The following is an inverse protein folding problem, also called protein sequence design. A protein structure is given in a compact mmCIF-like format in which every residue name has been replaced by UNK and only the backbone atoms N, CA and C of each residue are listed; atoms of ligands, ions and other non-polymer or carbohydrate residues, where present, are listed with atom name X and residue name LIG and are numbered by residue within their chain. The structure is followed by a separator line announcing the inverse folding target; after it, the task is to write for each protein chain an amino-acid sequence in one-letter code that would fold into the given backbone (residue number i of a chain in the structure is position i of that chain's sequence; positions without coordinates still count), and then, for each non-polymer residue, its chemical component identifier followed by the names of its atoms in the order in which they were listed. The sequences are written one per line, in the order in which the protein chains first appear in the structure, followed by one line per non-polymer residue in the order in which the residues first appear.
data_IF_202444480489
#
_entry.id   IF_202444480489
#
_cell.length_a   1.000
_cell.length_b   1.000
_cell.length_c   1.000
_cell.angle_alpha   90.00
_cell.angle_beta   90.00
_cell.angle_gamma   90.00
#
_symmetry.space_group_name_H-M   'P 1'
#
loop_
_entity.id
_entity.type
_entity.pdbx_description
1 polymer ?
#
# COMPACT_ATOMS: atom_id res chain seq x y z
N UNK A 1 20.43 -2.01 3.86
CA UNK A 1 18.62 -1.14 4.20
C UNK A 1 18.25 -1.64 2.92
N UNK A 2 18.95 -1.22 1.61
CA UNK A 2 18.49 -1.39 -0.06
C UNK A 2 18.04 -2.60 -0.43
N UNK A 3 19.01 -3.66 0.00
CA UNK A 3 18.58 -4.49 -0.79
C UNK A 3 17.15 -5.33 -0.30
N UNK A 4 17.11 -5.40 1.23
CA UNK A 4 15.87 -5.38 2.18
C UNK A 4 14.43 -4.68 1.65
N UNK A 5 14.97 -3.83 1.07
CA UNK A 5 13.66 -2.96 0.40
C UNK A 5 13.06 -2.81 -0.80
N UNK A 6 14.26 -3.77 -1.59
CA UNK A 6 14.35 -4.08 -2.73
C UNK A 6 13.06 -5.17 -3.11
N UNK A 7 14.08 -6.24 -2.11
CA UNK A 7 13.15 -7.26 -1.45
C UNK A 7 11.76 -7.29 -1.48
N UNK A 8 11.15 -6.45 -0.12
CA UNK A 8 10.26 -6.04 0.09
C UNK A 8 9.23 -5.15 -1.10
N UNK A 9 9.64 -4.49 -1.74
CA UNK A 9 9.08 -3.94 -2.75
C UNK A 9 8.54 -5.06 -3.88
N UNK A 10 9.48 -5.94 -4.02
CA UNK A 10 9.32 -7.11 -5.19
C UNK A 10 8.15 -8.03 -4.25
N UNK A 11 8.42 -8.36 -3.17
CA UNK A 11 7.41 -9.32 -2.24
C UNK A 11 5.59 -8.79 -2.34
N UNK A 12 5.80 -7.64 -2.46
CA UNK A 12 4.54 -6.51 -1.88
C UNK A 12 3.96 -6.89 -3.50
N UNK A 13 4.49 -6.43 -4.21
CA UNK A 13 4.37 -6.37 -6.26
C UNK A 13 2.98 -7.59 -6.20
N UNK A 14 3.53 -8.88 -5.26
CA UNK A 14 2.69 -9.95 -6.12
C UNK A 14 1.42 -10.10 -4.42
N UNK A 15 1.56 -9.62 -3.23
CA UNK A 15 1.00 -9.53 -2.31
C UNK A 15 -0.47 -8.38 -2.38
N UNK A 16 -0.11 -7.12 -2.95
CA UNK A 16 -0.71 -6.40 -2.61
C UNK A 16 -2.09 -6.84 -3.54
N UNK A 17 -2.04 -6.36 -5.02
CA UNK A 17 -2.97 -7.20 -5.86
C UNK A 17 -4.22 -8.24 -5.06
N UNK A 18 -3.57 -8.91 -4.80
CA UNK A 18 -4.22 -10.26 -4.38
C UNK A 18 -5.00 -9.98 -2.39
N UNK A 19 -4.76 -9.14 -2.21
CA UNK A 19 -5.27 -8.56 -0.68
C UNK A 19 -6.39 -7.24 -1.08
N UNK A 20 -5.69 -6.86 -2.23
CA UNK A 20 -6.87 -5.52 -2.71
C UNK A 20 -8.65 -6.28 -3.31
N UNK A 21 -7.94 -7.04 -4.09
CA UNK A 21 -9.01 -8.05 -4.75
C UNK A 21 -9.92 -8.66 -3.42
N UNK A 22 -9.43 -9.61 -2.36
CA UNK A 22 -9.83 -10.36 -1.25
C UNK A 22 -10.86 -9.46 -0.83
N UNK A 23 -9.87 -7.58 -0.33
CA UNK A 23 -10.97 -6.92 0.63
C UNK A 23 -12.43 -6.38 -0.41
N UNK A 24 -12.03 -6.60 -1.51
CA UNK A 24 -12.95 -5.68 -2.10
C UNK A 24 -14.34 -6.97 -2.71
N UNK A 25 -13.61 -8.05 -2.73
CA UNK A 25 -14.66 -9.38 -2.80
C UNK A 25 -15.50 -9.91 -1.89
N UNK A 26 -14.93 -9.21 -0.54
CA UNK A 26 -15.40 -9.80 0.41
C UNK A 26 -16.38 -8.12 0.92
N UNK A 27 -16.14 -7.28 0.69
CA UNK A 27 -17.28 -6.21 0.55
C UNK A 27 -18.43 -6.06 0.09
N UNK A 28 -18.13 -6.53 -1.31
CA UNK A 28 -19.07 -6.95 -2.46
C UNK A 28 -19.78 -7.87 -1.90
N UNK A 29 -19.72 -9.13 -1.28
CA UNK A 29 -20.26 -10.32 -0.57
C UNK A 29 -20.95 -9.73 0.55
N UNK A 30 -21.04 -8.81 1.44
CA UNK A 30 -21.52 -7.98 2.38
C UNK A 30 -23.05 -7.64 1.89
N UNK A 31 -22.54 -6.84 0.71
CA UNK A 31 -23.46 -6.43 -0.08
C UNK A 31 -24.66 -6.82 -1.20
N UNK A 32 -23.96 -7.89 -0.94
CA UNK A 32 -24.62 -9.18 -2.21
C UNK A 32 -25.82 -9.96 -1.77
N UNK A 33 -25.71 -10.45 -0.56
CA UNK A 33 -26.28 -10.91 0.98
C UNK A 33 -27.10 -10.00 1.91
N UNK A 34 -28.63 -10.15 1.71
CA UNK A 34 -29.43 -9.17 2.61
C UNK A 34 -28.54 -9.79 4.18
N UNK A 35 -28.12 -8.63 4.61
CA UNK A 35 -27.51 -8.70 6.12
C UNK A 35 -28.67 -8.83 6.62
N UNK A 36 -28.75 -9.49 7.95
CA UNK A 36 -29.85 -9.82 8.69
C UNK A 36 -30.05 -8.92 9.68
N UNK A 37 -31.56 -8.56 10.15
CA UNK A 37 -32.26 -7.55 10.17
C UNK A 37 -31.47 -6.67 11.35
N UNK A 38 -30.75 -7.46 12.24
CA UNK A 38 -29.92 -7.25 13.01
C UNK A 38 -28.24 -6.37 12.94
N UNK A 39 -27.98 -6.63 11.87
CA UNK A 39 -26.72 -6.41 10.95
C UNK A 39 -27.50 -5.06 10.07
N UNK A 40 -28.68 -4.47 10.15
CA UNK A 40 -29.41 -2.92 9.14
C UNK A 40 -28.32 -2.43 10.17
N UNK A 41 -27.39 -1.49 9.65
CA UNK A 41 -27.12 -0.35 9.61
C UNK A 41 -27.65 0.56 8.43
N UNK A 42 -28.52 1.70 9.20
CA UNK A 42 -29.76 2.34 8.20
C UNK A 42 -28.98 2.55 7.03
N UNK A 43 -27.55 3.07 7.07
CA UNK A 43 -26.76 3.49 6.21
C UNK A 43 -26.22 2.56 4.85
N UNK A 44 -26.10 1.53 5.25
CA UNK A 44 -25.64 0.42 4.68
C UNK A 44 -26.92 -0.53 3.39
N UNK A 45 -28.12 -0.60 4.56
CA UNK A 45 -29.39 -0.81 3.41
C UNK A 45 -30.05 0.32 2.77
N UNK A 46 -29.88 1.48 2.88
CA UNK A 46 -30.48 2.52 1.58
C UNK A 46 -29.40 2.22 0.53
N UNK A 47 -27.70 2.21 0.78
CA UNK A 47 -27.28 1.82 -0.79
C UNK A 47 -27.63 0.74 -1.00
N UNK A 48 -27.69 -0.44 -0.47
CA UNK A 48 -28.19 -2.14 -0.79
C UNK A 48 -29.49 -1.62 -1.39
N UNK A 49 -30.28 -1.48 -1.01
CA UNK A 49 -31.68 -0.91 -1.43
C UNK A 49 -31.97 -0.13 -3.29
N UNK A 50 -30.50 0.73 -3.48
CA UNK A 50 -30.31 1.80 -4.32
C UNK A 50 -29.34 0.79 -5.40
N UNK A 51 -28.34 -0.27 -5.26
CA UNK A 51 -27.47 -0.92 -6.14
C UNK A 51 -28.61 -1.92 -6.67
N UNK A 52 -29.39 -2.37 -5.70
CA UNK A 52 -30.13 -3.30 -6.15
C UNK A 52 -31.19 -3.21 -6.86
N UNK A 53 -32.06 -2.46 -6.83
CA UNK A 53 -33.21 -1.91 -8.18
C UNK A 53 -32.73 -1.50 -9.01
N UNK A 54 -31.14 -1.01 -9.35
CA UNK A 54 -30.87 -0.64 -10.94
C UNK A 54 -30.07 -1.47 -12.03
N UNK A 55 -29.87 -3.02 -11.24
CA UNK A 55 -28.97 -3.88 -12.09
C UNK A 55 -27.60 -3.35 -11.95
N UNK A 56 -27.73 -2.82 -10.95
CA UNK A 56 -25.67 -1.90 -10.58
C UNK A 56 -25.17 -2.61 -10.19
N UNK A 57 -25.09 -4.27 -9.74
CA UNK A 57 -24.92 -4.95 -9.18
C UNK A 57 -23.47 -5.79 -10.13
N UNK A 58 -24.02 -5.61 -11.05
CA UNK A 58 -23.06 -6.87 -12.68
C UNK A 58 -22.40 -5.29 -12.78
N UNK A 59 -22.67 -4.06 -12.82
CA UNK A 59 -21.90 -3.03 -12.78
C UNK A 59 -20.80 -2.10 -11.88
N UNK A 60 -21.11 -2.24 -10.70
CA UNK A 60 -19.88 -2.70 -9.67
C UNK A 60 -19.34 -3.15 -9.61
N UNK A 61 -19.14 -4.66 -10.14
CA UNK A 61 -18.63 -5.59 -9.97
C UNK A 61 -17.95 -5.92 -10.76
N UNK A 62 -18.46 -5.16 -12.31
CA UNK A 62 -16.86 -4.57 -13.41
C UNK A 62 -16.08 -3.34 -12.91
N UNK A 63 -16.55 -2.37 -12.23
CA UNK A 63 -15.71 -1.30 -12.12
C UNK A 63 -14.95 -1.50 -10.51
N UNK A 64 -15.33 -2.45 -9.79
CA UNK A 64 -14.15 -3.09 -8.97
C UNK A 64 -13.29 -3.95 -9.75
N UNK A 65 -13.44 -5.16 -10.58
CA UNK A 65 -12.16 -5.20 -11.32
C UNK A 65 -11.50 -4.34 -11.64
N UNK A 66 -12.33 -3.74 -12.54
CA UNK A 66 -11.36 -2.56 -13.28
C UNK A 66 -10.70 -1.99 -12.47
N UNK A 67 -11.30 -1.42 -11.02
CA UNK A 67 -10.59 -0.49 -10.27
C UNK A 67 -9.14 -1.30 -9.82
N UNK A 68 -9.47 -2.65 -9.09
CA UNK A 68 -8.45 -3.48 -8.81
C UNK A 68 -7.14 -4.09 -9.79
N UNK A 69 -7.18 -3.83 -11.12
CA UNK A 69 -6.51 -4.18 -12.40
C UNK A 69 -5.74 -2.88 -12.44
N UNK A 70 -6.06 -1.33 -12.34
CA UNK A 70 -5.85 -0.15 -12.41
C UNK A 70 -4.71 0.12 -10.91
N UNK A 71 -5.53 -0.23 -10.28
CA UNK A 71 -4.47 -0.07 -8.88
C UNK A 71 -3.39 -0.96 -8.92
N UNK A 72 -2.98 -2.27 -9.33
CA UNK A 72 -2.10 -3.06 -9.49
C UNK A 72 -1.56 -2.84 -10.28
N UNK A 73 -1.80 -2.22 -11.68
CA UNK A 73 -0.84 -1.61 -12.77
C UNK A 73 0.02 -0.02 -12.20
N UNK A 74 -0.90 0.94 -11.09
CA UNK A 74 -0.35 1.88 -10.53
C UNK A 74 0.83 1.40 -9.81
N UNK A 75 0.79 0.35 -8.75
CA UNK A 75 1.62 -0.20 -8.07
C UNK A 75 2.35 -1.13 -8.34
N UNK A 76 2.64 -1.60 -9.37
CA UNK A 76 3.66 -2.52 -10.03
C UNK A 76 4.44 -0.80 -10.88
N UNK A 77 4.06 0.50 -11.38
CA UNK A 77 4.55 1.48 -12.01
C UNK A 77 5.45 2.16 -10.55
N UNK A 78 4.64 2.21 -9.30
CA UNK A 78 5.74 2.79 -8.57
C UNK A 78 6.33 1.93 -7.87
N UNK A 79 6.46 0.64 -7.88
CA UNK A 79 7.34 -0.46 -7.47
C UNK A 79 8.76 -0.13 -8.09
N UNK A 80 8.48 0.02 -9.68
CA UNK A 80 9.25 -0.03 -10.49
C UNK A 80 10.12 1.44 -10.48
N UNK A 81 9.62 2.24 -10.17
CA UNK A 81 9.96 3.92 -9.85
C UNK A 81 10.83 4.10 -8.47
N UNK A 82 10.29 3.05 -7.50
CA UNK A 82 10.93 2.87 -6.08
C UNK A 82 12.44 2.33 -6.06
N UNK A 83 11.65 0.75 -6.69
CA UNK A 83 13.58 0.01 -6.77
C UNK A 83 14.38 1.47 -7.49
N UNK A 84 14.13 1.53 -9.12
CA UNK A 84 15.22 2.70 -9.36
C UNK A 84 15.38 3.82 -8.85
N UNK A 85 14.48 4.10 -7.91
CA UNK A 85 15.32 5.54 -6.98
C UNK A 85 15.64 4.64 -5.64
N UNK A 86 15.84 3.71 -5.72
CA UNK A 86 17.01 3.34 -4.03
C UNK A 86 18.39 2.83 -4.66
N UNK A 87 18.52 2.75 -6.20
CA UNK A 87 19.72 1.77 -6.68
C UNK A 87 20.32 3.15 -7.29
N UNK A 88 19.41 4.19 -8.10
CA UNK A 88 20.27 5.76 -8.35
C UNK A 88 20.06 6.17 -7.68
N UNK A 89 19.75 6.55 -6.35
CA UNK A 89 19.76 7.42 -5.21
C UNK A 89 19.02 8.70 -5.94
N UNK A 90 18.32 8.42 -6.34
CA UNK A 90 16.87 9.21 -6.55
C UNK A 90 15.96 9.37 -5.18
N UNK A 91 15.50 9.94 -4.17
CA UNK A 91 14.68 9.74 -3.27
C UNK A 91 13.29 10.44 -4.02
N UNK A 92 13.19 11.26 -4.68
CA UNK A 92 11.93 11.55 -5.41
C UNK A 92 11.03 10.58 -5.91
N UNK A 93 11.32 9.55 -6.19
CA UNK A 93 11.10 8.04 -6.86
C UNK A 93 10.73 7.47 -5.90
N UNK A 94 11.08 7.22 -4.67
CA UNK A 94 10.47 6.40 -3.95
C UNK A 94 9.30 6.58 -3.25
N UNK A 95 9.41 8.28 -2.80
CA UNK A 95 8.44 8.62 -2.26
C UNK A 95 6.53 8.30 -2.71
N UNK A 96 6.29 7.96 -3.73
CA UNK A 96 4.97 7.83 -4.52
C UNK A 96 4.69 6.89 -4.01
N UNK A 97 5.61 5.57 -4.13
CA UNK A 97 5.33 4.64 -3.27
C UNK A 97 4.74 4.57 -1.83
N UNK A 98 5.64 5.01 -1.07
CA UNK A 98 5.49 5.10 0.31
C UNK A 98 3.94 5.49 0.92
N UNK A 99 3.36 6.74 -0.16
CA UNK A 99 2.10 6.72 0.03
C UNK A 99 1.22 5.39 -0.27
N UNK A 100 1.22 4.72 -1.28
CA UNK A 100 1.12 3.60 -2.11
C UNK A 100 0.89 2.53 -0.31
N UNK A 101 2.11 2.32 -0.23
CA UNK A 101 2.28 1.63 0.81
C UNK A 101 1.15 1.90 1.95
N UNK A 102 1.49 3.39 2.26
CA UNK A 102 0.42 3.81 3.66
C UNK A 102 -1.33 3.51 3.43
N UNK A 103 -1.59 3.82 1.99
CA UNK A 103 -2.49 3.84 1.59
C UNK A 103 -3.04 1.98 1.59
N UNK A 104 -2.38 1.26 1.20
CA UNK A 104 -2.34 -0.45 1.49
C UNK A 104 -2.73 -1.00 2.89
N UNK A 105 -2.14 -0.14 3.37
CA UNK A 105 -2.18 -0.55 5.11
C UNK A 105 -3.30 -0.27 5.47
N UNK A 106 -3.91 1.57 5.26
CA UNK A 106 -5.09 1.85 5.62
C UNK A 106 -6.38 0.78 5.26
N UNK A 107 -6.09 0.45 4.20
CA UNK A 107 -7.10 -0.32 3.14
C UNK A 107 -7.37 -1.55 4.05
N UNK A 108 -6.33 -2.70 4.37
CA UNK A 108 -5.82 -3.11 4.94
C UNK A 108 -6.31 -3.43 6.69
N UNK A 109 -6.37 -2.60 7.31
CA UNK A 109 -6.71 -1.96 8.83
C UNK A 109 -8.31 -1.84 8.56
N UNK A 110 -8.97 -0.85 7.61
CA UNK A 110 -10.44 -1.01 7.47
C UNK A 110 -10.78 -1.95 7.21
N UNK A 111 -10.91 -2.81 6.34
CA UNK A 111 -10.84 -4.02 6.22
C UNK A 111 -11.28 -5.17 7.05
N UNK A 112 -10.05 -4.95 8.66
CA UNK A 112 -9.81 -6.02 9.95
C UNK A 112 -11.13 -5.62 10.40
N UNK A 113 -11.27 -4.16 10.87
CA UNK A 113 -12.59 -3.36 11.52
C UNK A 113 -13.30 -3.77 11.08
N UNK A 114 -13.40 -3.77 10.20
CA UNK A 114 -15.04 -4.08 9.60
C UNK A 114 -15.06 -6.15 9.86
N UNK A 115 -14.51 -6.60 9.25
CA UNK A 115 -14.33 -8.29 9.80
C UNK A 115 -14.59 -8.50 11.38
N UNK A 116 -13.73 -7.64 12.47
CA UNK A 116 -13.90 -7.80 13.81
C UNK A 116 -15.44 -7.32 13.95
N UNK A 117 -16.19 -5.68 13.22
CA UNK A 117 -17.78 -5.87 13.23
C UNK A 117 -18.41 -6.53 12.95
N UNK A 118 -18.44 -7.15 12.11
CA UNK A 118 -19.08 -7.84 11.71
C UNK A 118 -19.00 -9.62 12.75
N UNK A 119 -17.77 -9.92 12.87
CA UNK A 119 -17.83 -11.23 13.78
C UNK A 119 -18.04 -10.90 15.20
N UNK A 120 -17.84 -9.86 16.31
CA UNK A 120 -18.77 -9.32 16.95
C UNK A 120 -20.41 -9.61 16.88
N UNK A 121 -20.49 -8.72 16.14
CA UNK A 121 -22.45 -8.41 15.80
C UNK A 121 -22.90 -10.17 15.83
N UNK A 122 -21.68 -11.33 14.99
CA UNK A 122 -22.42 -12.08 14.84
C UNK A 122 -22.38 -12.74 16.25
N UNK A 123 -21.35 -12.63 16.79
CA UNK A 123 -20.92 -12.90 18.41
C UNK A 123 -21.86 -12.75 19.26
N UNK A 124 -22.85 -11.58 19.28
CA UNK A 124 -23.84 -11.19 20.22
C UNK A 124 -25.57 -11.45 19.69
N UNK A 125 -25.39 -12.81 18.54
CA UNK A 125 -26.52 -13.00 18.14
C UNK A 125 -27.28 -14.33 18.01
N UNK A 126 -28.67 -14.39 18.88
CA UNK A 126 -29.37 -15.93 19.63
C UNK A 126 -29.70 -16.57 18.47
N UNK A 127 -29.30 -16.93 17.01
CA UNK A 127 -29.69 -17.16 15.92
C UNK A 127 -28.58 -18.04 15.49
N UNK A 128 -28.51 -19.69 15.56
CA UNK A 128 -27.33 -20.50 15.45
C UNK A 128 -27.49 -21.25 14.55
N UNK A 129 -27.73 -21.57 13.51
CA UNK A 129 -27.40 -22.83 11.98
C UNK A 129 -26.65 -21.77 11.67
N UNK A 130 -27.12 -21.01 11.14
CA UNK A 130 -26.33 -20.07 9.34
C UNK A 130 -25.19 -19.08 9.74
N UNK A 131 -25.10 -19.49 11.32
CA UNK A 131 -23.72 -18.09 12.04
C UNK A 131 -22.97 -18.67 11.52
N UNK A 132 -22.85 -19.93 11.76
CA UNK A 132 -21.33 -20.42 12.78
C UNK A 132 -20.20 -20.43 11.15
N UNK A 133 -20.59 -20.73 9.89
CA UNK A 133 -19.71 -20.69 8.98
C UNK A 133 -19.42 -18.98 8.63
N UNK A 134 -20.48 -18.53 8.50
CA UNK A 134 -19.92 -16.77 8.17
C UNK A 134 -19.19 -16.34 9.35
N UNK A 135 -19.27 -16.40 10.79
CA UNK A 135 -18.46 -16.71 11.83
C UNK A 135 -17.30 -17.18 11.68
N UNK A 136 -16.97 -18.50 11.31
CA UNK A 136 -15.41 -19.09 11.16
C UNK A 136 -14.86 -18.15 9.93
N UNK A 137 -15.49 -17.46 8.76
CA UNK A 137 -14.83 -17.06 8.07
C UNK A 137 -14.67 -15.28 8.31
N UNK A 138 -15.34 -14.60 9.08
CA UNK A 138 -14.79 -13.46 9.62
C UNK A 138 -13.60 -13.68 10.53
N UNK A 139 -14.04 -14.28 11.45
CA UNK A 139 -12.29 -14.77 12.53
C UNK A 139 -11.56 -14.98 11.80
N UNK A 140 -11.57 -15.83 10.66
CA UNK A 140 -10.46 -16.26 9.59
C UNK A 140 -9.56 -15.05 8.89
N UNK A 141 -10.91 -14.10 8.55
CA UNK A 141 -10.71 -12.99 8.08
C UNK A 141 -9.54 -12.06 8.77
N UNK A 142 -10.28 -11.93 10.23
CA UNK A 142 -9.46 -11.08 11.25
C UNK A 142 -7.87 -11.21 11.21
N UNK A 143 -7.58 -13.15 11.85
CA UNK A 143 -6.68 -13.62 11.99
C UNK A 143 -5.70 -13.29 10.65
N UNK A 144 -6.21 -13.81 9.80
CA UNK A 144 -5.28 -13.06 8.10
C UNK A 144 -4.86 -12.20 7.97
N UNK A 145 -6.28 -11.11 7.93
CA UNK A 145 -5.89 -9.73 8.01
C UNK A 145 -4.81 -9.37 8.76
N UNK A 146 -4.77 -9.52 10.40
CA UNK A 146 -4.03 -8.99 11.07
C UNK A 146 -2.60 -9.61 10.64
N UNK A 147 -2.00 -10.85 10.17
CA UNK A 147 -1.04 -11.05 9.85
C UNK A 147 -0.34 -10.36 8.69
N UNK A 148 -1.25 -10.06 8.02
CA UNK A 148 -0.60 -9.12 6.85
C UNK A 148 -0.73 -7.95 7.21
N UNK A 149 -1.44 -7.17 8.37
CA UNK A 149 -1.16 -5.92 9.12
C UNK A 149 0.12 -5.69 9.38
N UNK A 150 0.51 -6.97 10.41
CA UNK A 150 2.06 -6.66 10.60
C UNK A 150 3.05 -6.35 9.50
N UNK A 151 3.11 -7.65 8.67
CA UNK A 151 3.68 -7.27 7.59
C UNK A 151 3.52 -6.12 6.57
N UNK A 152 2.67 -5.69 6.65
CA UNK A 152 2.84 -4.18 5.89
C UNK A 152 3.36 -3.17 6.64
N UNK A 153 2.99 -3.23 8.07
CA UNK A 153 3.87 -2.25 9.11
C UNK A 153 5.42 -2.47 9.10
N UNK A 154 5.77 -3.40 9.09
CA UNK A 154 7.51 -4.03 8.57
C UNK A 154 7.82 -3.57 7.04
N UNK A 155 7.22 -3.62 6.37
CA UNK A 155 6.84 -3.08 4.80
C UNK A 155 7.39 -1.60 4.46
N UNK A 156 6.14 -0.85 5.92
CA UNK A 156 6.43 0.87 5.72
C UNK A 156 7.48 0.94 6.03
N UNK A 157 7.98 0.33 7.68
CA UNK A 157 9.24 0.99 8.04
C UNK A 157 10.50 0.65 7.69
N UNK A 158 10.52 -0.62 6.86
CA UNK A 158 11.98 -0.86 6.04
C UNK A 158 11.82 -0.29 4.75
N UNK A 159 10.59 0.37 4.19
CA UNK A 159 10.55 1.60 2.92
C UNK A 159 11.26 2.83 3.33
N UNK A 160 10.25 3.44 4.56
CA UNK A 160 10.98 4.12 4.95
C UNK A 160 12.13 4.26 5.28
N UNK A 161 12.89 3.94 5.92
CA UNK A 161 14.62 3.58 6.31
C UNK A 161 15.31 3.53 4.84
N UNK A 162 14.96 3.11 4.24
CA UNK A 162 15.33 2.72 2.69
C UNK A 162 15.49 4.15 2.38
N UNK A 163 13.85 5.07 2.23
CA UNK A 163 13.78 6.32 1.61
C UNK A 163 15.13 7.34 2.20
N UNK A 164 14.74 7.11 3.86
CA UNK A 164 15.87 7.66 4.75
C UNK A 164 17.36 7.77 4.47
N UNK A 165 17.81 6.54 4.20
CA UNK A 165 19.26 5.72 4.03
C UNK A 165 19.55 6.58 2.38
N UNK A 166 18.40 6.61 1.51
CA UNK A 166 18.73 7.04 0.11
C UNK A 166 18.84 8.45 0.02
N UNK A 167 18.05 9.55 1.00
CA UNK A 167 17.99 10.82 0.47
C UNK A 167 19.60 11.52 1.25
N UNK A 168 20.08 10.46 2.68
CA UNK A 168 21.34 10.86 2.88
C UNK A 168 22.47 10.52 1.76
N UNK A 169 22.12 9.34 1.13
CA UNK A 169 23.27 8.97 0.30
C UNK A 169 23.25 10.19 -0.86
N UNK A 170 22.01 10.71 -1.43
CA UNK A 170 21.90 11.59 -2.28
C UNK A 170 22.80 12.85 -2.38
N UNK A 171 22.55 13.74 -0.64
CA UNK A 171 22.94 14.60 0.15
C UNK A 171 24.30 14.33 -0.06
N UNK A 172 25.24 13.47 0.18
CA UNK A 172 26.66 13.54 0.41
C UNK A 172 27.22 13.54 -1.14
N UNK A 173 26.63 12.58 -1.63
CA UNK A 173 26.65 12.59 -3.62
C UNK A 173 26.79 13.84 -4.00
N UNK A 174 25.76 14.75 -3.95
CA UNK A 174 25.83 16.13 -4.36
C UNK A 174 26.50 16.74 -3.69
N UNK A 175 27.06 16.54 -2.43
CA UNK A 175 27.62 17.50 -1.90
C UNK A 175 29.73 17.28 -1.78
N UNK A 176 29.60 15.68 -2.75
CA UNK A 176 31.36 15.29 -3.13
C UNK A 176 31.11 16.00 -4.50
N UNK A 177 30.21 16.01 -5.49
CA UNK A 177 30.28 16.71 -6.56
C UNK A 177 30.71 18.17 -6.53
N UNK A 178 30.10 18.82 -5.61
CA UNK A 178 30.16 20.21 -5.44
C UNK A 178 31.58 20.18 -4.86
N UNK A 179 32.21 19.43 -4.18
CA UNK A 179 33.32 19.99 -3.04
C UNK A 179 34.37 19.59 -4.50
N UNK A 180 34.28 18.80 -5.37
CA UNK A 180 35.43 18.09 -6.36
C UNK A 180 35.30 19.01 -7.59
N UNK A 181 34.36 19.70 -7.92
CA UNK A 181 34.29 20.76 -8.88
C UNK A 181 34.72 22.25 -8.36
N UNK A 182 35.10 21.99 -6.78
CA UNK A 182 35.36 23.58 -6.11
C UNK A 182 37.22 23.11 -6.43
N UNK A 183 37.40 21.53 -6.25
CA UNK A 183 38.86 21.51 -5.71
C UNK A 183 39.29 21.33 -7.11
N UNK A 184 38.60 21.33 -8.12
CA UNK A 184 39.72 21.23 -9.35
C UNK A 184 39.61 22.56 -10.46
N UNK A 185 38.93 23.98 -9.37
CA UNK A 185 38.62 25.10 -10.17
C UNK A 185 39.94 25.37 -9.14
N UNK A 186 40.03 25.17 -7.79
CA UNK A 186 41.60 25.90 -7.15
C UNK A 186 42.36 24.98 -7.90
N UNK A 187 42.61 23.63 -8.18
CA UNK A 187 44.04 23.27 -9.03
C UNK A 187 43.99 24.00 -10.03
N UNK A 188 43.13 24.22 -10.60
CA UNK A 188 42.94 24.97 -12.05
C UNK A 188 43.81 26.69 -12.00
N UNK A 189 43.39 27.11 -11.22
CA UNK A 189 43.23 28.34 -10.48
C UNK A 189 45.12 28.62 -10.24
N UNK A 190 45.64 27.63 -9.36
CA UNK A 190 47.18 27.72 -8.84
C UNK A 190 47.79 27.33 -9.98
N UNK A 191 47.77 25.93 -11.10
CA UNK A 191 48.23 26.39 -11.89
C UNK A 191 48.53 27.34 -13.41
N UNK A 192 47.16 27.99 -13.22
CA UNK A 192 47.59 29.37 -13.91
C UNK A 192 48.69 30.58 -13.31
N UNK A 193 48.36 30.82 -12.06
CA UNK A 193 49.22 31.86 -11.57
C UNK A 193 51.08 30.91 -11.23
N UNK A 194 51.60 30.10 -11.06
CA UNK A 194 52.23 29.73 -11.39
C UNK A 194 52.94 29.79 -13.22
N UNK A 195 52.15 29.78 -13.83
CA UNK A 195 52.52 30.25 -14.79
C UNK A 195 52.64 31.51 -15.45
N UNK A 196 52.16 32.13 -14.82
CA UNK A 196 52.33 33.51 -14.24
C UNK A 196 53.21 34.21 -13.70
N UNK A 197 54.02 33.71 -13.08
CA UNK A 197 55.19 33.87 -12.55
C UNK A 197 56.40 33.65 -12.88
N UNK A 198 57.09 34.59 -13.07
CA UNK A 198 58.49 34.99 -13.94
C UNK A 198 59.49 33.82 -13.43
#
# INVERSE_FOLDING_TARGET
MRILSAFFAVLFTFINPCMMYKVVTELESCFSRRLPERLRVRIIETVCAYVFNNNLSTRIRLAVYVTVILFTLVHLILTCFSLYGTYSCRPALIRPFLFDAAFSFVLLLLFVCFSVLIYWQLTSSDFLEDREDAMKLHLRNVYVGAAFLVSYLVWMIVSIAAYLDTKKLHADFMYWIVEERMSMRSKANVSSDVRKSP
#
